data_IF_204347896481
#
_entry.id   IF_204347896481
#
_cell.length_a   1.000
_cell.length_b   1.000
_cell.length_c   1.000
_cell.angle_alpha   90.00
_cell.angle_beta   90.00
_cell.angle_gamma   90.00
#
_symmetry.space_group_name_H-M   'P 1'
#
loop_
_entity.id
_entity.type
_entity.pdbx_description
1 polymer ?
#
# COMPACT_ATOMS: atom_id res chain seq x y z
N UNK A 1 19.15 16.56 18.03
CA UNK A 1 19.24 17.11 16.11
C UNK A 1 17.62 16.93 15.94
N UNK A 2 17.22 18.39 15.53
CA UNK A 2 15.77 18.87 15.25
C UNK A 2 15.23 18.43 13.79
N UNK A 3 13.96 18.17 13.22
CA UNK A 3 13.88 17.79 12.29
C UNK A 3 14.50 18.71 11.19
N UNK A 4 14.36 19.96 11.00
CA UNK A 4 14.50 20.72 9.93
C UNK A 4 16.45 20.83 10.22
N UNK A 5 17.17 20.26 11.16
CA UNK A 5 18.49 20.76 10.82
C UNK A 5 18.79 19.02 10.24
N UNK A 6 18.40 18.40 10.91
CA UNK A 6 18.29 16.81 9.66
C UNK A 6 18.10 16.91 8.46
N UNK A 7 16.84 17.41 7.89
CA UNK A 7 16.72 17.30 6.65
C UNK A 7 16.99 18.19 5.76
N UNK A 8 18.12 19.74 6.12
CA UNK A 8 18.41 20.48 5.88
C UNK A 8 20.13 19.53 5.44
N UNK A 9 20.77 18.73 6.33
CA UNK A 9 21.83 17.75 6.41
C UNK A 9 21.57 16.72 5.20
N UNK A 10 20.43 15.94 5.37
CA UNK A 10 20.18 14.83 4.25
C UNK A 10 20.09 15.36 3.02
N UNK A 11 19.68 16.72 2.54
CA UNK A 11 19.34 17.28 1.31
C UNK A 11 20.72 17.54 0.71
N UNK A 12 21.63 17.90 1.78
CA UNK A 12 22.98 17.93 0.73
C UNK A 12 23.63 17.14 0.16
N UNK A 13 22.73 15.54 0.49
CA UNK A 13 23.95 14.50 -0.49
C UNK A 13 23.21 14.92 -2.01
N UNK A 14 23.65 14.54 -2.92
CA UNK A 14 23.37 14.58 -4.39
C UNK A 14 22.19 13.39 -4.59
N UNK A 15 21.20 13.69 -4.90
CA UNK A 15 20.00 12.77 -5.39
C UNK A 15 18.81 12.57 -4.10
N UNK A 16 19.29 13.09 -2.72
CA UNK A 16 18.20 13.20 -1.80
C UNK A 16 17.33 14.36 -1.63
N UNK A 17 15.99 14.42 -1.91
CA UNK A 17 14.90 15.31 -2.48
C UNK A 17 14.22 15.31 -0.97
N UNK A 18 13.69 16.42 -0.74
CA UNK A 18 12.25 16.27 0.28
C UNK A 18 11.69 15.49 0.91
N UNK A 19 10.84 14.73 -0.58
CA UNK A 19 9.71 13.80 -0.30
C UNK A 19 11.21 12.44 0.16
N UNK A 20 12.24 12.23 -0.36
CA UNK A 20 12.90 10.88 0.16
C UNK A 20 13.24 11.23 1.74
N UNK A 21 13.77 12.61 2.36
CA UNK A 21 13.84 13.07 3.74
C UNK A 21 12.63 12.66 4.38
N UNK A 22 11.44 13.35 4.26
CA UNK A 22 10.09 12.66 4.98
C UNK A 22 10.09 11.28 4.83
N UNK A 23 10.24 10.30 3.62
CA UNK A 23 10.29 8.69 3.98
C UNK A 23 10.91 8.24 4.91
N UNK A 24 12.24 9.12 4.63
CA UNK A 24 13.77 8.67 5.69
C UNK A 24 13.00 8.87 7.42
N UNK A 25 12.53 10.09 7.59
CA UNK A 25 11.98 10.46 9.18
C UNK A 25 10.83 9.69 9.73
N UNK A 26 10.36 9.42 8.46
CA UNK A 26 8.65 8.31 9.04
C UNK A 26 9.39 7.38 9.09
N UNK A 27 9.72 6.50 8.25
CA UNK A 27 10.07 4.90 8.44
C UNK A 27 11.52 4.21 9.14
N UNK A 28 12.77 5.64 8.87
CA UNK A 28 13.70 4.38 9.65
C UNK A 28 13.68 5.55 11.17
N UNK A 29 13.00 6.45 11.07
CA UNK A 29 13.32 7.30 12.46
C UNK A 29 12.10 7.40 13.32
N UNK A 30 11.46 6.39 12.74
CA UNK A 30 9.87 6.53 13.41
C UNK A 30 9.42 7.72 14.01
N UNK A 31 9.75 9.12 13.45
CA UNK A 31 9.24 10.39 13.71
C UNK A 31 7.42 10.55 13.50
N UNK A 32 6.82 11.19 14.48
CA UNK A 32 5.56 10.91 14.88
C UNK A 32 5.13 12.15 14.06
N UNK A 33 5.70 13.33 13.80
CA UNK A 33 4.98 14.12 13.09
C UNK A 33 5.57 14.71 12.01
N UNK A 34 5.98 13.77 10.84
CA UNK A 34 6.27 14.66 9.63
C UNK A 34 4.77 14.66 9.02
N UNK A 35 4.71 15.51 7.83
CA UNK A 35 3.92 15.17 6.95
C UNK A 35 4.55 15.31 5.62
N UNK A 36 4.15 14.02 4.74
CA UNK A 36 4.78 14.12 3.78
C UNK A 36 3.97 15.07 2.56
N UNK A 37 4.16 16.16 2.53
CA UNK A 37 3.43 17.06 1.75
C UNK A 37 3.54 17.47 0.28
N UNK A 38 5.15 16.85 -0.17
CA UNK A 38 5.06 16.52 -1.47
C UNK A 38 4.94 15.23 -2.29
N UNK A 39 4.67 14.22 -2.04
CA UNK A 39 3.71 12.87 -1.75
C UNK A 39 2.59 13.43 -2.23
N UNK A 40 2.34 12.49 -3.16
CA UNK A 40 1.05 12.43 -4.47
C UNK A 40 0.17 11.45 -3.74
N UNK A 41 0.66 10.33 -3.33
CA UNK A 41 -0.29 9.47 -2.55
C UNK A 41 -1.05 9.72 -1.40
N UNK A 42 -0.25 11.24 -0.50
CA UNK A 42 -1.09 11.30 0.72
C UNK A 42 -1.87 12.65 0.43
N UNK A 43 -1.07 13.47 -0.80
CA UNK A 43 -2.44 14.33 -1.40
C UNK A 43 -3.42 13.74 -1.66
N UNK A 44 -3.43 13.23 -2.26
CA UNK A 44 -5.04 11.99 -3.12
C UNK A 44 -5.93 11.77 -1.85
N UNK A 45 -5.32 11.12 -0.60
CA UNK A 45 -5.62 10.68 0.34
C UNK A 45 -6.39 12.14 1.24
N UNK A 46 -5.80 13.05 1.15
CA UNK A 46 -6.37 14.16 1.60
C UNK A 46 -7.73 14.79 0.99
N UNK A 47 -7.20 15.09 -0.35
CA UNK A 47 -8.33 15.13 -1.87
C UNK A 47 -9.83 14.37 -1.17
N UNK A 48 -9.39 13.02 -0.85
CA UNK A 48 -10.68 12.15 -0.27
C UNK A 48 -11.59 12.39 0.55
N UNK A 49 -10.19 12.28 1.72
CA UNK A 49 -11.17 12.53 2.90
C UNK A 49 -11.73 14.04 3.34
N UNK A 50 -11.36 14.93 3.00
CA UNK A 50 -11.58 16.14 3.02
C UNK A 50 -12.68 16.34 1.81
N UNK A 51 -13.15 15.42 0.90
CA UNK A 51 -14.32 15.97 -0.26
C UNK A 51 -13.68 17.31 -1.01
N UNK A 52 -12.06 16.90 -1.71
CA UNK A 52 -11.65 18.34 -2.06
C UNK A 52 -11.99 18.20 -3.66
N UNK A 53 -12.60 18.96 -4.43
CA UNK A 53 -12.57 19.25 -5.84
C UNK A 53 -10.97 18.81 -6.85
N UNK A 54 -10.12 19.61 -6.35
CA UNK A 54 -8.69 19.11 -6.61
C UNK A 54 -7.92 18.48 -5.37
N UNK A 55 -6.33 17.92 -6.11
CA UNK A 55 -5.59 17.38 -5.17
C UNK A 55 -4.99 18.66 -4.51
N UNK A 56 -4.49 18.93 -3.29
CA UNK A 56 -4.36 19.73 -2.73
C UNK A 56 -3.05 20.51 -3.16
N UNK A 57 -1.94 21.68 -2.96
CA UNK A 57 -0.73 21.83 -3.58
C UNK A 57 0.18 21.39 -2.02
N UNK A 58 1.13 21.03 -2.41
CA UNK A 58 2.41 21.01 -1.24
C UNK A 58 2.10 22.05 -0.17
N UNK A 59 1.84 23.49 -0.06
CA UNK A 59 1.35 24.57 0.14
C UNK A 59 0.62 24.50 0.95
N UNK A 60 -1.03 23.75 0.47
CA UNK A 60 -1.56 23.77 0.98
C UNK A 60 -2.02 22.73 2.33
N UNK A 61 -0.96 21.82 2.74
CA UNK A 61 -1.02 20.35 2.78
C UNK A 61 -0.61 20.35 4.96
N UNK A 62 -0.24 21.59 5.15
CA UNK A 62 0.08 22.02 6.40
C UNK A 62 -1.04 22.73 7.22
N UNK A 63 -1.84 23.25 6.50
CA UNK A 63 -3.44 24.06 6.89
C UNK A 63 -3.95 23.30 6.80
N UNK A 64 -3.89 22.38 5.92
CA UNK A 64 -5.38 20.85 5.68
C UNK A 64 -4.93 19.67 7.20
N UNK A 65 -3.83 19.52 7.47
CA UNK A 65 -3.35 18.35 8.24
C UNK A 65 -2.89 19.17 9.55
N UNK A 66 -3.47 20.54 10.09
CA UNK A 66 -2.61 21.01 11.20
C UNK A 66 -3.47 20.27 12.22
N UNK A 67 -4.32 19.89 12.55
CA UNK A 67 -5.41 18.96 13.50
C UNK A 67 -4.79 17.63 13.41
N UNK A 68 -3.91 16.67 12.56
CA UNK A 68 -3.13 16.12 12.74
C UNK A 68 -2.17 15.81 13.68
N UNK A 69 -1.39 16.76 14.51
CA UNK A 69 -0.91 16.96 14.97
C UNK A 69 -0.60 16.34 16.46
N UNK A 70 0.22 15.83 16.95
CA UNK A 70 1.27 15.66 16.90
C UNK A 70 1.95 14.51 16.11
N UNK A 71 0.65 13.78 15.44
CA UNK A 71 0.67 12.71 14.66
C UNK A 71 0.63 12.96 13.33
N UNK A 72 1.62 13.59 12.70
CA UNK A 72 0.84 13.42 10.93
C UNK A 72 1.58 12.45 10.46
N UNK A 73 2.50 11.71 11.04
CA UNK A 73 3.01 10.55 10.07
C UNK A 73 2.25 9.52 10.13
N UNK A 74 1.04 9.22 11.28
CA UNK A 74 0.10 8.43 11.44
C UNK A 74 -1.15 8.91 10.35
N UNK A 75 -1.24 10.33 10.47
CA UNK A 75 -2.37 10.78 9.14
C UNK A 75 -1.95 9.87 7.96
N UNK A 76 -1.07 10.65 7.66
CA UNK A 76 0.21 10.25 6.86
C UNK A 76 0.00 8.98 6.05
N UNK A 77 -0.45 7.82 7.08
CA UNK A 77 -0.41 6.26 6.69
C UNK A 77 -1.70 5.82 6.69
N UNK A 78 -2.60 6.57 6.95
CA UNK A 78 -3.80 6.29 7.19
C UNK A 78 -4.27 7.05 5.36
N UNK A 79 -3.75 7.80 4.82
CA UNK A 79 -4.27 8.51 3.54
C UNK A 79 -3.49 7.24 2.26
N UNK A 80 -2.39 6.70 2.19
CA UNK A 80 -2.12 5.81 1.76
C UNK A 80 -3.23 4.66 1.42
N UNK A 81 -3.39 3.77 2.46
CA UNK A 81 -4.24 2.96 3.02
C UNK A 81 -5.60 3.55 2.27
N UNK A 82 -6.25 4.67 2.57
CA UNK A 82 -7.60 5.16 1.66
C UNK A 82 -7.54 5.23 0.71
N UNK A 83 -6.30 5.45 -0.49
CA UNK A 83 -5.95 5.21 -1.34
C UNK A 83 -5.94 3.68 -2.31
N UNK A 84 -5.30 3.34 -1.59
CA UNK A 84 -5.02 1.81 -1.89
C UNK A 84 -6.58 1.10 -1.75
N UNK A 85 -7.39 1.62 -0.52
CA UNK A 85 -8.80 0.22 -0.56
C UNK A 85 -9.70 1.05 -1.66
N UNK A 86 -9.98 1.83 -2.73
CA UNK A 86 -10.38 2.96 -4.12
C UNK A 86 -9.50 1.65 -5.12
N UNK A 87 -8.65 0.96 -4.97
CA UNK A 87 -7.70 0.81 -6.08
C UNK A 87 -9.16 -0.58 -6.14
N UNK A 88 -9.75 -1.28 -7.43
CA UNK A 88 -10.55 -2.40 -7.16
C UNK A 88 -9.06 -3.65 -7.22
N UNK A 89 -9.20 -4.63 -6.27
CA UNK A 89 -8.45 -5.31 -6.39
C UNK A 89 -8.95 -6.30 -7.06
N UNK A 90 -7.63 -6.96 -8.13
CA UNK A 90 -7.92 -7.96 -9.11
C UNK A 90 -8.49 -8.79 -7.94
N UNK A 91 -10.20 -9.60 -8.60
CA UNK A 91 -10.52 -11.00 -8.32
C UNK A 91 -9.42 -11.51 -7.84
N UNK A 92 -9.22 -12.24 -6.97
CA UNK A 92 -8.21 -13.76 -6.68
C UNK A 92 -8.22 -14.30 -7.82
N UNK A 93 -7.54 -15.09 -8.68
CA UNK A 93 -8.05 -15.79 -9.57
C UNK A 93 -8.83 -16.92 -9.39
N UNK A 94 -9.58 -17.17 -9.94
CA UNK A 94 -10.36 -17.96 -9.97
C UNK A 94 -9.78 -19.68 -9.94
N UNK A 95 -9.79 -20.18 -8.60
CA UNK A 95 -9.53 -21.46 -9.30
C UNK A 95 -9.66 -22.32 -10.51
N UNK A 96 -8.62 -22.52 -11.79
CA UNK A 96 -9.44 -22.84 -13.04
C UNK A 96 -9.89 -24.44 -12.29
N UNK A 97 -11.26 -23.98 -13.04
CA UNK A 97 -11.29 -25.74 -12.97
C UNK A 97 -10.97 -26.44 -14.12
N UNK A 98 -10.77 -27.61 -13.49
CA UNK A 98 -9.51 -28.94 -14.04
C UNK A 98 -10.62 -28.85 -15.29
N UNK A 99 -9.82 -28.00 -16.92
CA UNK A 99 -9.88 -28.78 -17.93
C UNK A 99 -10.46 -29.97 -18.27
N UNK A 100 -11.82 -30.11 -19.16
CA UNK A 100 -12.53 -31.43 -19.09
C UNK A 100 -11.96 -32.83 -18.87
N UNK A 101 -10.35 -32.31 -19.75
CA UNK A 101 -9.23 -33.89 -19.80
C UNK A 101 -8.73 -33.71 -18.50
N UNK A 102 -8.38 -32.98 -17.59
CA UNK A 102 -8.46 -33.22 -16.09
C UNK A 102 -9.33 -34.09 -15.11
N UNK A 103 -10.23 -33.70 -15.76
CA UNK A 103 -11.89 -33.87 -14.54
C UNK A 103 -11.40 -35.49 -15.22
N UNK A 104 -11.69 -35.84 -16.55
CA UNK A 104 -11.39 -37.10 -17.31
C UNK A 104 -10.19 -37.99 -16.47
N UNK A 105 -9.24 -37.50 -16.09
CA UNK A 105 -7.88 -38.22 -15.96
C UNK A 105 -7.89 -38.26 -14.12
N UNK A 106 -8.54 -37.44 -13.28
CA UNK A 106 -8.65 -38.15 -12.20
C UNK A 106 -10.09 -38.40 -12.08
N UNK A 107 -11.21 -38.84 -12.86
CA UNK A 107 -11.91 -40.17 -12.74
C UNK A 107 -11.75 -41.09 -13.15
N UNK A 108 -10.25 -41.28 -14.17
CA UNK A 108 -9.85 -42.46 -14.55
C UNK A 108 -8.76 -43.31 -13.19
N UNK A 109 -8.55 -42.22 -12.52
CA UNK A 109 -6.96 -42.27 -11.57
C UNK A 109 -8.30 -42.89 -10.71
N UNK A 110 -9.55 -42.10 -10.02
CA UNK A 110 -10.08 -42.95 -8.86
C UNK A 110 -10.78 -43.86 -9.64
N UNK A 111 -11.44 -44.06 -10.47
CA UNK A 111 -11.71 -45.78 -11.13
C UNK A 111 -10.70 -46.39 -11.17
N UNK A 112 -9.60 -46.60 -11.05
CA UNK A 112 -8.41 -47.25 -11.32
C UNK A 112 -7.92 -47.86 -9.71
N UNK A 113 -8.28 -46.85 -8.98
CA UNK A 113 -7.92 -46.90 -7.17
C UNK A 113 -8.88 -47.67 -7.17
N UNK A 114 -10.20 -47.72 -7.17
CA UNK A 114 -11.30 -48.49 -6.91
C UNK A 114 -11.19 -50.01 -7.39
N UNK A 115 -10.55 -50.32 -8.39
CA UNK A 115 -10.90 -51.09 -9.34
C UNK A 115 -9.45 -52.67 -8.48
N UNK A 116 -8.04 -51.56 -8.19
CA UNK A 116 -6.91 -52.08 -7.64
C UNK A 116 -7.91 -52.35 -5.89
N UNK A 117 -9.01 -52.11 -5.25
CA UNK A 117 -8.94 -52.34 -4.17
C UNK A 117 -9.90 -53.33 -4.06
N UNK A 118 -10.43 -53.82 -5.39
CA UNK A 118 -11.70 -55.14 -6.06
C UNK A 118 -11.14 -56.45 -6.05
N UNK A 119 -10.23 -55.90 -7.20
CA UNK A 119 -9.47 -57.23 -7.59
C UNK A 119 -8.05 -57.13 -6.97
N UNK A 120 -7.98 -57.95 -6.07
CA UNK A 120 -6.26 -58.17 -5.49
C UNK A 120 -5.83 -58.99 -6.21
N UNK A 121 -4.53 -58.78 -7.06
CA UNK A 121 -3.42 -60.04 -7.81
C UNK A 121 -3.44 -60.98 -6.65
#
# INVERSE_FOLDING_TARGET
>A
MDDRSLAAMLTMVKGIGAWSVHMFMIFSLARPDVLPSADLGVRKGVQMLYALQDVPRPSQMDRLCERWRPYRSVGAWYMWRLIESKVPQPAPPIPALPSPDGQIMLQQQQQQSVIQMIIPF
#
